data_IF_190184894830
#
_entry.id   IF_190184894830
#
_cell.length_a   1.000
_cell.length_b   1.000
_cell.length_c   1.000
_cell.angle_alpha   90.00
_cell.angle_beta   90.00
_cell.angle_gamma   90.00
#
_symmetry.space_group_name_H-M   'P 1'
#
loop_
_entity.id
_entity.type
_entity.pdbx_description
1 polymer ?
#
# COMPACT_ATOMS: atom_id res chain seq x y z
N UNK A 1 -10.25 -32.57 10.96
CA UNK A 1 -10.11 -31.08 11.19
C UNK A 1 -10.66 -30.43 10.14
N UNK A 2 -11.75 -30.21 10.44
CA UNK A 2 -12.51 -28.99 9.56
C UNK A 2 -11.53 -28.01 9.25
N UNK A 3 -11.42 -27.71 7.63
CA UNK A 3 -10.56 -26.17 7.81
C UNK A 3 -11.48 -25.42 8.33
N UNK A 4 -11.43 -25.23 9.48
CA UNK A 4 -12.48 -23.40 10.18
C UNK A 4 -12.26 -22.53 8.74
N UNK A 5 -12.58 -21.94 8.45
CA UNK A 5 -13.07 -20.84 7.33
C UNK A 5 -11.95 -19.51 8.40
N UNK A 6 -10.78 -19.61 8.26
CA UNK A 6 -10.06 -18.54 9.08
C UNK A 6 -9.91 -17.19 7.59
N UNK A 7 -9.75 -15.58 8.06
CA UNK A 7 -9.80 -14.92 7.23
C UNK A 7 -9.44 -14.09 8.35
N UNK A 8 -7.76 -13.46 7.68
CA UNK A 8 -7.26 -12.39 8.14
C UNK A 8 -7.15 -11.08 7.11
N UNK A 9 -7.27 -10.08 7.66
CA UNK A 9 -7.30 -8.90 6.79
C UNK A 9 -5.68 -8.58 6.25
N UNK A 10 -5.33 -8.34 5.29
CA UNK A 10 -4.07 -7.92 4.98
C UNK A 10 -3.81 -6.45 4.35
N UNK A 11 -4.66 -5.92 3.90
CA UNK A 11 -4.85 -4.26 3.31
C UNK A 11 -5.71 -3.75 4.56
N UNK A 12 -5.17 -2.85 5.39
CA UNK A 12 -6.18 -2.51 6.37
C UNK A 12 -5.14 -1.18 6.94
N UNK A 13 -6.27 0.42 6.63
CA UNK A 13 -5.96 1.53 6.74
C UNK A 13 -5.91 1.55 8.68
N UNK A 14 -4.77 2.26 9.40
CA UNK A 14 -4.81 2.41 10.88
C UNK A 14 -5.03 4.53 10.98
N UNK A 15 -5.64 4.51 11.97
CA UNK A 15 -5.03 6.25 12.16
C UNK A 15 -4.14 6.93 11.91
N UNK A 16 -2.69 6.27 11.54
CA UNK A 16 -1.70 6.34 11.17
C UNK A 16 -1.98 6.66 9.39
N UNK A 17 -2.94 6.50 9.20
CA UNK A 17 -2.98 6.97 7.70
C UNK A 17 -3.88 8.21 7.66
N UNK A 18 -2.97 9.24 8.10
CA UNK A 18 -3.45 10.52 8.89
C UNK A 18 -4.52 11.34 7.36
N UNK A 19 -5.39 11.83 7.85
CA UNK A 19 -6.94 12.22 7.28
C UNK A 19 -7.33 11.51 6.16
N UNK A 20 -7.36 10.42 6.62
CA UNK A 20 -8.57 8.91 6.34
C UNK A 20 -8.36 7.41 6.66
N UNK A 21 -7.19 7.61 7.42
CA UNK A 21 -7.66 6.23 8.27
C UNK A 21 -8.44 6.47 9.34
N UNK A 22 -9.98 5.60 9.70
CA UNK A 22 -10.20 5.86 11.21
C UNK A 22 -9.81 4.75 12.25
N UNK A 23 -9.51 3.57 11.78
CA UNK A 23 -9.48 3.02 12.89
C UNK A 23 -8.33 2.99 13.97
N UNK A 24 -8.63 3.24 15.04
CA UNK A 24 -7.81 3.31 16.25
C UNK A 24 -7.26 2.08 16.73
N UNK A 25 -5.15 1.93 16.77
CA UNK A 25 -5.02 1.10 16.49
C UNK A 25 -5.46 -0.37 17.76
N UNK A 26 -6.07 0.45 19.03
CA UNK A 26 -6.54 -0.24 20.08
C UNK A 26 -7.88 -1.28 19.90
N UNK A 27 -8.66 -0.40 19.24
CA UNK A 27 -10.37 -0.55 18.97
C UNK A 27 -9.81 -2.14 17.91
N UNK A 28 -9.15 -1.64 16.43
CA UNK A 28 -8.92 -2.90 15.62
C UNK A 28 -8.20 -3.49 16.31
N UNK A 29 -7.09 -4.01 16.74
CA UNK A 29 -7.15 -5.10 17.73
C UNK A 29 -7.96 -5.86 18.87
N UNK A 30 -9.17 -4.89 19.42
CA UNK A 30 -9.72 -5.36 20.05
C UNK A 30 -11.49 -6.37 19.24
N UNK A 31 -11.30 -5.56 18.51
CA UNK A 31 -12.07 -6.68 17.18
C UNK A 31 -11.45 -7.33 16.52
N UNK A 32 -10.32 -7.41 16.47
CA UNK A 32 -9.50 -9.28 15.44
C UNK A 32 -9.72 -9.95 16.57
N UNK A 33 -9.70 -9.48 17.96
CA UNK A 33 -9.59 -10.44 18.97
C UNK A 33 -10.67 -11.18 19.24
N UNK A 34 -12.21 -9.97 19.30
CA UNK A 34 -13.31 -10.56 18.98
C UNK A 34 -13.99 -11.33 18.31
N UNK A 35 -13.50 -11.63 16.96
CA UNK A 35 -13.58 -12.31 16.04
C UNK A 35 -12.35 -13.38 15.64
N UNK A 36 -11.84 -13.63 16.66
CA UNK A 36 -10.37 -14.83 16.96
C UNK A 36 -9.50 -14.85 15.37
N UNK A 37 -9.09 -13.63 15.12
CA UNK A 37 -8.52 -13.48 13.92
C UNK A 37 -6.92 -13.64 14.22
N UNK A 38 -5.89 -14.48 13.58
CA UNK A 38 -5.19 -14.95 14.57
C UNK A 38 -3.80 -14.13 14.39
N UNK A 39 -4.23 -13.07 13.19
CA UNK A 39 -3.44 -12.43 12.43
C UNK A 39 -4.49 -11.23 12.06
N UNK A 40 -3.17 -9.79 11.71
CA UNK A 40 -3.63 -8.88 11.14
C UNK A 40 -2.54 -7.92 10.71
N UNK A 41 -2.27 -7.24 9.23
CA UNK A 41 -1.78 -6.51 8.87
C UNK A 41 -1.96 -4.51 9.29
N UNK A 42 -0.58 -4.15 8.91
CA UNK A 42 -0.82 -2.65 8.94
C UNK A 42 -0.26 -2.17 7.76
N UNK A 43 -1.05 -1.37 6.93
CA UNK A 43 -0.91 -1.40 5.49
C UNK A 43 -1.34 0.14 5.42
N UNK A 44 -0.38 1.73 6.17
CA UNK A 44 -0.72 2.84 5.93
C UNK A 44 -0.37 3.48 4.29
N UNK A 45 -0.92 4.71 4.40
CA UNK A 45 -0.87 5.33 3.68
C UNK A 45 0.48 6.38 2.99
N UNK A 46 1.32 5.44 2.53
CA UNK A 46 2.78 6.15 2.31
C UNK A 46 3.83 6.65 3.40
N UNK A 47 3.20 5.71 4.82
CA UNK A 47 4.28 5.82 5.93
C UNK A 47 4.19 4.53 7.12
N UNK A 48 5.22 4.05 8.03
CA UNK A 48 5.54 3.36 8.96
C UNK A 48 4.67 4.19 10.46
N UNK A 49 4.54 5.03 10.81
CA UNK A 49 4.49 5.77 11.95
C UNK A 49 3.80 4.68 13.17
N UNK A 50 3.17 4.05 12.49
CA UNK A 50 2.51 3.37 13.48
C UNK A 50 2.86 1.98 13.74
N UNK A 51 3.80 1.36 12.84
CA UNK A 51 4.06 0.61 12.86
C UNK A 51 5.01 -0.83 14.23
N UNK A 52 5.75 0.25 15.28
CA UNK A 52 5.99 -0.28 16.41
C UNK A 52 5.72 -0.23 17.90
N UNK A 53 4.19 0.35 17.43
CA UNK A 53 2.49 0.74 18.48
C UNK A 53 2.00 -0.31 18.20
N UNK A 54 1.18 -0.66 16.52
CA UNK A 54 0.69 -1.81 16.56
C UNK A 54 1.55 -3.05 16.31
N UNK A 55 2.76 -3.59 16.23
CA UNK A 55 3.56 -4.44 16.58
C UNK A 55 3.20 -5.02 18.28
N UNK A 56 3.90 -4.21 19.04
CA UNK A 56 3.93 -4.23 20.19
C UNK A 56 2.47 -4.35 20.92
N UNK A 57 0.88 -3.80 20.51
CA UNK A 57 -0.15 -4.00 21.36
C UNK A 57 -0.65 -5.15 20.64
N UNK A 58 -0.68 -5.68 19.31
CA UNK A 58 -1.01 -7.56 18.96
C UNK A 58 -0.25 -8.12 19.38
N UNK A 59 1.06 -8.07 19.81
CA UNK A 59 2.04 -9.01 20.41
C UNK A 59 1.38 -9.23 21.71
N UNK A 60 1.05 -8.38 22.65
CA UNK A 60 0.28 -8.61 23.52
C UNK A 60 -1.09 -8.87 23.81
N UNK A 61 -1.36 -9.13 22.89
CA UNK A 61 -2.81 -9.74 23.01
C UNK A 61 -3.04 -11.25 22.09
N UNK A 62 -1.51 -11.88 21.73
CA UNK A 62 -0.92 -13.26 21.34
C UNK A 62 -1.45 -13.08 19.69
N UNK A 63 -2.05 -11.53 19.10
CA UNK A 63 -1.99 -11.71 17.30
C UNK A 63 -0.54 -11.63 17.07
N UNK A 64 -0.72 -11.95 16.05
CA UNK A 64 0.22 -12.11 15.16
C UNK A 64 0.32 -10.80 13.79
N UNK A 65 1.24 -9.68 14.07
CA UNK A 65 0.88 -8.44 13.84
C UNK A 65 1.99 -8.84 12.50
N UNK A 66 1.33 -7.98 11.27
CA UNK A 66 2.04 -8.28 9.68
C UNK A 66 2.43 -6.48 9.21
N UNK A 67 3.57 -6.35 9.28
CA UNK A 67 4.07 -4.82 9.30
C UNK A 67 3.95 -4.71 7.46
N UNK A 68 3.27 -3.63 6.88
CA UNK A 68 3.51 -3.35 5.46
C UNK A 68 2.93 -2.00 5.59
N UNK A 69 2.86 -1.25 4.21
CA UNK A 69 2.54 -0.32 3.30
C UNK A 69 2.41 0.02 2.13
N UNK A 70 0.87 0.44 2.28
CA UNK A 70 -0.01 0.96 1.23
C UNK A 70 1.19 2.07 0.34
N UNK A 71 2.10 1.87 -0.16
CA UNK A 71 2.86 3.31 -0.66
C UNK A 71 2.62 3.58 -1.72
N UNK A 72 3.59 5.01 -1.90
CA UNK A 72 2.83 5.66 -3.62
C UNK A 72 4.22 5.11 -4.64
N UNK A 73 3.23 4.50 -5.22
CA UNK A 73 4.49 4.02 -6.54
C UNK A 73 4.77 5.52 -7.31
N UNK A 74 5.55 5.80 -8.38
CA UNK A 74 5.75 6.55 -9.38
C UNK A 74 6.30 5.78 -10.68
N UNK A 75 5.37 5.25 -11.75
CA UNK A 75 5.89 4.67 -12.44
C UNK A 75 7.10 5.13 -13.65
N UNK A 76 6.97 7.01 -13.33
CA UNK A 76 7.46 7.75 -14.23
C UNK A 76 9.08 7.98 -13.58
N UNK A 77 9.16 7.15 -12.40
CA UNK A 77 10.17 7.87 -11.51
C UNK A 77 10.02 8.65 -10.45
N UNK A 78 10.98 8.60 -9.05
CA UNK A 78 10.38 9.17 -8.11
C UNK A 78 11.36 10.12 -8.03
N UNK A 79 12.13 11.16 -9.01
CA UNK A 79 12.38 11.85 -8.83
C UNK A 79 11.51 13.21 -10.19
N UNK A 80 10.54 12.35 -10.90
CA UNK A 80 9.83 13.23 -11.96
C UNK A 80 8.85 13.99 -10.86
N UNK A 81 8.61 15.31 -11.36
CA UNK A 81 7.75 16.25 -11.11
C UNK A 81 6.45 16.16 -12.11
N UNK A 82 5.73 15.15 -13.03
CA UNK A 82 5.14 15.56 -13.97
C UNK A 82 4.31 14.04 -13.82
N UNK A 83 2.90 14.02 -13.47
CA UNK A 83 1.91 13.23 -13.36
C UNK A 83 2.16 11.74 -14.68
N UNK A 84 2.35 10.70 -14.03
CA UNK A 84 2.06 9.74 -15.58
C UNK A 84 0.94 9.46 -16.41
N UNK A 85 0.98 8.91 -17.41
CA UNK A 85 0.21 9.02 -18.33
C UNK A 85 -0.07 7.72 -18.68
N UNK A 86 -1.38 7.01 -17.75
CA UNK A 86 -2.15 6.06 -18.07
C UNK A 86 -2.97 5.57 -19.20
N UNK A 87 -2.97 6.58 -20.20
CA UNK A 87 -4.03 6.85 -21.22
C UNK A 87 -5.54 7.11 -21.12
N UNK A 88 -6.43 6.33 -21.74
CA UNK A 88 -7.83 6.53 -21.43
C UNK A 88 -8.92 7.19 -22.16
N UNK A 89 -7.78 8.48 -22.68
CA UNK A 89 -9.09 9.81 -22.87
C UNK A 89 -9.94 10.76 -21.63
N UNK A 90 -10.07 11.98 -22.13
CA UNK A 90 -11.00 12.72 -20.87
C UNK A 90 -12.31 12.52 -21.74
N UNK A 91 -13.45 11.76 -21.52
CA UNK A 91 -14.85 11.72 -22.14
C UNK A 91 -15.38 13.22 -20.89
N UNK A 92 -15.36 14.41 -22.06
CA UNK A 92 -15.91 15.58 -22.11
C UNK A 92 -17.61 15.63 -21.16
N UNK A 93 -17.53 14.91 -19.89
CA UNK A 93 -18.81 14.99 -19.22
C UNK A 93 -18.48 14.13 -17.76
N UNK A 94 -17.41 12.84 -17.74
CA UNK A 94 -17.42 12.33 -16.48
C UNK A 94 -16.74 13.21 -15.72
N UNK A 95 -16.82 13.30 -14.25
CA UNK A 95 -16.78 14.05 -13.22
C UNK A 95 -15.18 13.70 -13.18
N UNK A 96 -14.33 14.47 -12.80
CA UNK A 96 -13.02 14.21 -12.18
C UNK A 96 -13.27 13.37 -10.96
N UNK A 97 -13.08 12.51 -10.70
CA UNK A 97 -12.71 11.24 -9.89
C UNK A 97 -11.56 10.84 -9.84
N UNK A 98 -10.84 11.22 -9.07
CA UNK A 98 -9.42 10.95 -8.91
C UNK A 98 -9.43 9.25 -8.64
N UNK A 99 -10.45 8.84 -8.46
CA UNK A 99 -10.85 7.44 -8.37
C UNK A 99 -11.02 6.54 -9.59
N UNK A 100 -11.96 7.17 -10.42
CA UNK A 100 -11.54 6.93 -11.84
C UNK A 100 -10.64 6.97 -12.73
N UNK A 101 -10.69 5.90 -13.36
CA UNK A 101 -8.88 4.81 -13.59
C UNK A 101 -8.36 5.44 -15.07
N UNK A 102 -8.58 6.68 -15.54
CA UNK A 102 -7.96 7.59 -16.53
C UNK A 102 -7.17 8.65 -16.59
N UNK A 103 -6.45 8.80 -17.40
CA UNK A 103 -5.15 10.29 -17.23
C UNK A 103 -4.12 9.71 -16.46
N UNK A 104 -3.76 11.12 -15.87
CA UNK A 104 -3.00 11.18 -15.43
C UNK A 104 -2.43 11.52 -14.06
N UNK A 105 -1.49 10.69 -13.51
CA UNK A 105 -1.77 10.41 -11.97
C UNK A 105 -0.38 10.66 -11.60
N UNK A 106 -0.04 11.40 -10.63
CA UNK A 106 1.04 11.48 -9.56
C UNK A 106 2.54 10.00 -9.56
N UNK A 107 0.79 8.81 -8.85
CA UNK A 107 1.75 7.95 -8.04
C UNK A 107 0.26 6.97 -8.26
N UNK A 108 0.64 5.59 -8.28
CA UNK A 108 -0.45 4.46 -7.95
C UNK A 108 0.16 3.82 -6.49
N UNK A 109 -0.74 3.53 -6.01
CA UNK A 109 -0.92 2.53 -5.08
C UNK A 109 0.32 1.46 -5.16
N UNK A 110 0.43 0.71 -3.96
CA UNK A 110 1.12 -0.43 -3.87
C UNK A 110 1.12 -1.05 -2.46
N UNK A 111 0.41 -2.34 -2.27
CA UNK A 111 0.78 -2.61 -1.11
C UNK A 111 1.99 -3.63 -0.86
N UNK A 112 2.76 -3.74 0.37
CA UNK A 112 3.67 -4.23 0.60
C UNK A 112 3.56 -4.88 1.83
N UNK A 113 4.58 -5.91 2.18
CA UNK A 113 4.37 -6.08 3.30
C UNK A 113 5.95 -7.16 3.84
N UNK A 114 6.60 -7.04 4.64
CA UNK A 114 7.74 -7.35 5.28
C UNK A 114 7.70 -9.16 5.47
N UNK A 115 8.19 -10.10 5.48
CA UNK A 115 7.76 -11.57 5.02
C UNK A 115 9.04 -12.02 6.47
N UNK A 116 9.89 -11.12 6.12
CA UNK A 116 11.08 -11.55 6.95
C UNK A 116 12.05 -10.00 7.71
N UNK A 117 12.40 -9.85 8.96
CA UNK A 117 13.29 -8.92 9.45
C UNK A 117 14.18 -8.24 8.48
N UNK A 118 14.87 -8.52 7.53
CA UNK A 118 15.45 -7.76 6.71
C UNK A 118 14.71 -6.84 5.60
N UNK A 119 13.26 -8.28 5.30
CA UNK A 119 12.18 -7.61 4.69
C UNK A 119 11.65 -6.18 5.25
N UNK A 120 11.66 -6.27 6.91
CA UNK A 120 10.89 -5.02 7.64
C UNK A 120 12.16 -3.86 7.31
N UNK A 121 13.12 -4.18 7.38
CA UNK A 121 14.89 -3.19 7.22
C UNK A 121 14.37 -2.57 6.15
N UNK A 122 14.15 -3.23 4.19
CA UNK A 122 13.79 -3.12 3.45
C UNK A 122 12.74 -2.05 3.60
N UNK A 123 11.68 -2.32 4.09
CA UNK A 123 10.32 -1.68 3.78
C UNK A 123 10.82 0.03 4.58
N UNK A 124 11.05 0.25 5.96
CA UNK A 124 11.42 1.10 6.25
C UNK A 124 12.59 1.82 5.61
N UNK A 125 13.56 1.52 4.83
CA UNK A 125 14.26 1.74 3.78
C UNK A 125 13.74 2.70 2.83
N UNK A 126 12.87 1.51 2.11
CA UNK A 126 11.88 2.74 0.91
C UNK A 126 10.86 3.68 1.53
N UNK A 127 10.06 3.66 2.70
CA UNK A 127 9.39 4.70 2.90
C UNK A 127 10.46 5.56 3.62
N UNK A 128 11.16 5.59 4.11
CA UNK A 128 12.22 7.05 4.27
C UNK A 128 12.65 7.38 3.05
N UNK A 129 13.54 6.79 2.08
CA UNK A 129 13.79 7.62 0.73
C UNK A 129 13.10 7.87 -0.09
N UNK A 130 11.34 7.20 0.09
CA UNK A 130 10.15 7.44 -0.31
C UNK A 130 9.82 9.04 -0.24
N UNK A 131 10.14 9.60 0.75
CA UNK A 131 10.03 10.60 2.10
C UNK A 131 11.26 11.87 1.24
N UNK A 132 12.59 11.55 1.02
CA UNK A 132 13.91 12.45 1.25
C UNK A 132 13.69 12.76 -0.33
N UNK A 133 13.83 11.56 -1.24
CA UNK A 133 14.26 12.05 -2.83
C UNK A 133 12.77 11.97 -3.24
N UNK A 134 11.53 11.07 -3.10
CA UNK A 134 10.51 10.82 -3.78
C UNK A 134 8.88 12.13 -3.40
N UNK A 135 9.56 12.75 -2.58
CA UNK A 135 8.50 13.77 -2.20
C UNK A 135 7.74 14.86 -3.32
N UNK A 136 6.62 14.55 -3.92
CA UNK A 136 5.81 15.41 -4.85
C UNK A 136 4.62 16.10 -4.32
N UNK A 137 3.84 15.41 -3.85
CA UNK A 137 2.45 15.59 -3.11
C UNK A 137 2.36 14.60 -1.96
N UNK A 138 3.04 13.32 -2.27
CA UNK A 138 3.10 12.31 -1.51
C UNK A 138 4.26 11.99 -1.39
N UNK A 139 4.95 11.21 -0.66
CA UNK A 139 6.00 10.38 -0.14
C UNK A 139 6.08 8.98 -1.42
N UNK A 140 7.00 9.10 -2.35
CA UNK A 140 6.63 8.19 -3.55
C UNK A 140 8.09 7.50 -3.81
N UNK A 141 7.91 5.96 -4.01
CA UNK A 141 9.41 5.08 -4.26
C UNK A 141 8.86 4.80 -5.94
N UNK A 142 10.20 4.15 -6.74
CA UNK A 142 10.15 3.45 -7.83
C UNK A 142 10.49 2.80 -8.05
N UNK A 143 10.71 2.06 -9.30
CA UNK A 143 11.04 0.61 -9.65
C UNK A 143 12.62 0.49 -9.34
N UNK A 144 13.65 1.40 -9.18
CA UNK A 144 14.62 1.32 -8.53
C UNK A 144 14.79 1.31 -7.33
N UNK A 145 14.01 1.53 -6.37
CA UNK A 145 13.83 1.55 -5.21
C UNK A 145 13.48 0.38 -4.46
N UNK A 146 12.38 -0.16 -5.68
CA UNK A 146 11.73 -1.60 -5.48
C UNK A 146 13.00 -2.86 -5.44
N UNK A 147 13.82 -3.03 -7.00
CA UNK A 147 14.18 -3.73 -6.85
C UNK A 147 15.79 -3.74 -6.32
N UNK A 148 16.41 -2.68 -5.87
CA UNK A 148 17.58 -2.37 -4.60
C UNK A 148 16.96 -3.04 -3.15
N UNK A 149 15.41 -3.17 -3.19
CA UNK A 149 15.38 -3.16 -1.63
C UNK A 149 13.78 -3.90 -1.30
N UNK A 150 13.90 -4.97 -2.51
CA UNK A 150 12.72 -6.13 -2.97
C UNK A 150 13.16 -7.62 -1.79
N UNK A 151 14.54 -8.06 -1.53
CA UNK A 151 14.89 -8.88 -0.73
C UNK A 151 13.31 -9.01 0.65
N UNK A 152 12.88 -9.46 0.47
CA UNK A 152 12.18 -10.13 1.95
C UNK A 152 10.63 -9.36 1.86
N UNK A 153 10.49 -8.82 0.80
CA UNK A 153 9.16 -7.95 0.71
C UNK A 153 8.65 -9.35 -0.32
N UNK A 154 6.75 -8.83 0.72
CA UNK A 154 6.13 -9.69 -0.52
C UNK A 154 4.71 -8.31 -1.06
N UNK A 155 4.34 -8.31 -2.89
CA UNK A 155 3.85 -7.24 -3.02
C UNK A 155 2.38 -7.58 -3.57
N UNK A 156 1.66 -6.74 -3.92
CA UNK A 156 0.84 -7.16 -5.04
C UNK A 156 0.42 -6.63 -5.78
N UNK A 157 -0.73 -6.59 -6.85
CA UNK A 157 -1.47 -5.93 -7.57
C UNK A 157 -2.04 -4.58 -7.21
N UNK A 158 -2.13 -4.34 -5.98
CA UNK A 158 -2.93 -3.28 -5.39
C UNK A 158 -4.54 -3.47 -5.47
N UNK A 159 -4.95 -1.89 -4.66
CA UNK A 159 -5.91 -1.84 -4.77
C UNK A 159 -6.57 -1.10 -6.30
N UNK A 160 -7.66 -0.96 -6.54
CA UNK A 160 -8.10 0.28 -8.01
C UNK A 160 -7.30 1.24 -8.33
N UNK A 161 -6.58 1.74 -7.15
CA UNK A 161 -5.53 3.08 -7.34
C UNK A 161 -4.58 2.31 -7.53
N UNK A 162 -4.09 1.18 -7.84
CA UNK A 162 -2.80 0.50 -7.77
C UNK A 162 -2.25 0.46 -9.47
N UNK A 163 -0.89 0.24 -10.18
CA UNK A 163 -0.61 0.27 -11.60
C UNK A 163 -1.29 -0.66 -12.41
N UNK A 164 -1.71 -1.80 -12.23
CA UNK A 164 -2.13 -2.82 -12.85
C UNK A 164 -3.88 -2.49 -13.12
N UNK A 165 -4.35 -2.00 -12.04
CA UNK A 165 -6.17 -1.30 -12.09
C UNK A 165 -5.84 -0.16 -12.99
N UNK A 166 -4.88 0.69 -12.58
CA UNK A 166 -5.26 1.86 -13.72
C UNK A 166 -4.79 1.51 -15.09
N UNK A 167 -4.04 0.44 -15.48
CA UNK A 167 -4.31 0.10 -16.88
C UNK A 167 -5.44 -0.64 -17.38
N UNK A 168 -5.40 -1.32 -16.55
CA UNK A 168 -6.98 -2.05 -16.70
C UNK A 168 -8.20 -1.15 -17.26
N UNK A 169 -8.32 -0.04 -16.17
CA UNK A 169 -9.49 1.22 -16.03
C UNK A 169 -9.28 2.15 -17.36
N UNK A 170 -7.94 1.81 -17.76
CA UNK A 170 -7.58 2.74 -19.26
C UNK A 170 -7.94 1.89 -20.35
N UNK A 171 -8.36 1.01 -20.10
CA UNK A 171 -8.60 -0.46 -21.34
C UNK A 171 -7.16 -0.94 -22.04
N UNK A 172 -5.79 -0.89 -21.25
CA UNK A 172 -4.82 -1.32 -22.07
C UNK A 172 -4.72 -2.62 -21.15
N UNK A 173 -4.90 -3.99 -21.56
CA UNK A 173 -4.96 -5.07 -21.10
C UNK A 173 -2.97 -5.13 -21.37
N UNK A 174 -2.74 -5.33 -22.18
CA UNK A 174 -1.05 -5.32 -22.90
C UNK A 174 -0.23 -4.75 -21.83
N UNK A 175 -0.66 -3.68 -21.26
CA UNK A 175 0.59 -3.20 -20.22
C UNK A 175 -0.34 -3.38 -19.07
N UNK A 176 -1.51 -3.58 -18.52
CA UNK A 176 -1.82 -3.86 -17.86
C UNK A 176 -0.70 -5.28 -17.03
N UNK A 177 -0.65 -6.44 -17.64
CA UNK A 177 -0.13 -7.85 -17.85
C UNK A 177 1.51 -7.45 -17.33
N UNK A 178 1.82 -6.29 -18.30
CA UNK A 178 3.63 -6.22 -18.30
C UNK A 178 3.91 -5.11 -16.96
N UNK A 179 2.98 -5.06 -16.60
CA UNK A 179 3.21 -3.61 -14.57
C UNK A 179 3.47 -4.43 -14.18
#
# INVERSE_FOLDING_TARGET
MTVDDQFVHLHVHTEYSMLDGAARVPDLLAEVQRLNMPAIAMTDHGNLYGAYEFYKKAKALGINPIIGLEGYYAPQGRFERRPFDFGGGFDEGTPEDPAAGRGKHGYTHMTLWAETTPGMHNLFRLSSLASLEGFYHKPRFDRELLERYSTGLIGTTGCPSGEVNRWLQAGQYDRALAA
#
